data_IF_169471869626
#
_entry.id   IF_169471869626
#
_cell.length_a   1.000
_cell.length_b   1.000
_cell.length_c   1.000
_cell.angle_alpha   90.00
_cell.angle_beta   90.00
_cell.angle_gamma   90.00
#
_symmetry.space_group_name_H-M   'P 1'
#
loop_
_entity.id
_entity.type
_entity.pdbx_description
1 polymer ?
#
# COMPACT_ATOMS: atom_id res chain seq x y z
N UNK A 1 17.64 18.51 -14.28
CA UNK A 1 16.88 17.22 -13.66
C UNK A 1 18.19 16.87 -12.74
N UNK A 2 17.52 16.72 -11.30
CA UNK A 2 18.32 16.34 -10.42
C UNK A 2 17.74 14.51 -10.51
N UNK A 3 18.97 14.18 -9.51
CA UNK A 3 18.98 12.51 -10.06
C UNK A 3 17.97 11.68 -9.32
N UNK A 4 16.99 12.26 -8.61
CA UNK A 4 16.04 11.61 -7.41
C UNK A 4 14.76 11.97 -8.94
N UNK A 5 14.50 12.96 -9.29
CA UNK A 5 13.14 12.99 -10.56
C UNK A 5 13.75 12.19 -11.85
N UNK A 6 15.19 12.28 -12.07
CA UNK A 6 15.23 11.25 -13.26
C UNK A 6 14.84 10.14 -13.10
N UNK A 7 15.28 9.37 -11.78
CA UNK A 7 14.43 8.40 -11.36
C UNK A 7 13.23 7.91 -11.15
N UNK A 8 12.22 8.60 -11.09
CA UNK A 8 10.87 8.98 -10.87
C UNK A 8 10.39 8.99 -11.92
N UNK A 9 10.76 9.70 -12.92
CA UNK A 9 10.64 9.30 -14.73
C UNK A 9 10.92 7.98 -15.34
N UNK A 10 11.83 7.35 -14.49
CA UNK A 10 12.14 6.16 -15.19
C UNK A 10 11.26 5.35 -14.57
N UNK A 11 10.74 5.18 -13.37
CA UNK A 11 10.03 4.56 -12.93
C UNK A 11 8.57 4.57 -12.93
N UNK A 12 7.94 5.89 -13.44
CA UNK A 12 6.76 6.12 -13.71
C UNK A 12 6.56 5.19 -15.20
N UNK A 13 7.38 5.41 -16.09
CA UNK A 13 7.54 5.15 -17.59
C UNK A 13 8.06 3.55 -17.45
N UNK A 14 8.46 2.62 -16.24
CA UNK A 14 8.84 1.28 -16.99
C UNK A 14 7.33 1.05 -16.23
N UNK A 15 6.47 1.34 -15.30
CA UNK A 15 5.36 0.79 -15.04
C UNK A 15 3.80 0.55 -16.35
N UNK A 16 3.99 1.74 -17.34
CA UNK A 16 3.10 1.92 -18.39
C UNK A 16 3.69 1.23 -19.64
N UNK A 17 2.81 0.80 -20.45
CA UNK A 17 2.74 -0.36 -21.62
C UNK A 17 3.53 0.60 -22.01
N UNK A 18 5.01 0.05 -23.23
CA UNK A 18 5.19 1.10 -24.16
C UNK A 18 5.99 2.21 -23.23
N UNK A 19 5.92 2.94 -22.02
CA UNK A 19 6.22 3.92 -21.36
C UNK A 19 7.76 4.16 -21.71
N UNK A 20 9.10 3.28 -21.24
CA UNK A 20 10.18 3.69 -21.27
C UNK A 20 10.78 3.95 -23.08
N UNK A 21 10.02 3.10 -23.66
CA UNK A 21 10.18 3.28 -25.00
C UNK A 21 9.64 4.61 -25.88
N UNK A 22 8.36 5.29 -25.10
CA UNK A 22 8.00 6.65 -24.91
C UNK A 22 8.64 7.86 -24.66
N UNK A 23 9.27 7.39 -23.46
CA UNK A 23 10.49 8.21 -22.74
C UNK A 23 11.78 8.50 -23.92
N UNK A 24 12.32 7.60 -23.95
CA UNK A 24 13.48 8.02 -24.89
C UNK A 24 13.03 7.91 -26.05
N UNK A 25 12.15 8.13 -26.88
CA UNK A 25 11.68 8.74 -27.98
C UNK A 25 12.23 10.40 -27.80
N UNK A 26 11.97 10.63 -26.61
CA UNK A 26 12.25 12.18 -26.97
C UNK A 26 11.25 13.41 -27.19
N UNK A 27 9.86 13.34 -27.07
CA UNK A 27 8.90 13.71 -27.79
C UNK A 27 8.75 14.76 -26.46
N UNK A 28 8.61 15.12 -25.66
CA UNK A 28 8.44 16.06 -24.68
C UNK A 28 9.96 16.60 -24.13
N UNK A 29 9.37 17.87 -23.30
CA UNK A 29 10.67 18.53 -22.40
C UNK A 29 11.60 17.45 -21.46
N UNK A 30 10.60 17.56 -20.51
CA UNK A 30 10.52 15.80 -19.43
C UNK A 30 11.47 14.97 -20.45
N UNK A 31 11.75 14.34 -21.06
CA UNK A 31 11.56 13.18 -22.13
C UNK A 31 13.46 13.92 -22.14
N UNK A 32 13.44 14.64 -23.19
CA UNK A 32 14.79 15.25 -23.21
C UNK A 32 15.58 15.49 -22.00
N UNK A 33 15.06 15.99 -21.13
CA UNK A 33 15.93 16.09 -19.63
C UNK A 33 16.27 14.93 -19.17
N UNK A 34 15.25 14.22 -19.58
CA UNK A 34 15.69 12.81 -18.98
C UNK A 34 16.77 12.36 -19.51
N UNK A 35 17.02 12.17 -21.14
CA UNK A 35 18.01 12.01 -22.30
C UNK A 35 19.56 12.46 -22.08
N UNK A 36 19.22 13.92 -21.60
CA UNK A 36 20.39 14.88 -21.00
C UNK A 36 20.87 14.13 -19.71
N UNK A 37 20.02 13.73 -18.95
CA UNK A 37 20.89 13.00 -17.44
C UNK A 37 21.43 12.00 -17.40
N UNK A 38 20.88 11.18 -18.46
CA UNK A 38 21.44 10.10 -18.82
C UNK A 38 22.89 9.92 -19.22
N UNK A 39 22.87 10.80 -20.52
CA UNK A 39 24.48 11.09 -21.08
C UNK A 39 25.52 11.49 -19.53
N UNK A 40 24.69 11.88 -18.51
CA UNK A 40 25.88 12.10 -17.42
C UNK A 40 25.60 11.31 -16.55
N UNK A 41 24.61 10.55 -15.88
CA UNK A 41 24.86 9.96 -14.96
C UNK A 41 24.48 8.51 -15.13
N UNK A 42 25.76 7.44 -14.98
CA UNK A 42 25.76 6.26 -15.11
C UNK A 42 24.96 5.42 -14.07
N UNK A 43 24.78 5.94 -12.94
CA UNK A 43 23.71 5.05 -12.01
C UNK A 43 22.01 5.13 -12.72
N UNK A 44 21.59 6.29 -13.14
CA UNK A 44 20.36 6.24 -13.69
C UNK A 44 20.49 5.35 -15.65
N UNK A 45 21.53 4.95 -16.01
CA UNK A 45 21.98 4.19 -17.09
C UNK A 45 21.44 2.88 -16.87
N UNK A 46 22.14 2.55 -15.85
CA UNK A 46 22.83 1.53 -15.29
C UNK A 46 20.95 0.48 -14.74
N UNK A 47 20.02 2.04 -14.04
CA UNK A 47 18.70 1.84 -13.99
C UNK A 47 18.02 1.34 -14.93
N UNK A 48 17.77 2.60 -15.94
CA UNK A 48 16.90 2.48 -17.31
C UNK A 48 17.43 0.65 -18.06
N UNK A 49 18.59 0.38 -17.79
CA UNK A 49 18.93 -1.22 -18.03
C UNK A 49 18.07 -2.11 -17.32
N UNK A 50 17.95 -1.67 -15.97
CA UNK A 50 17.34 -2.93 -14.93
C UNK A 50 15.83 -2.57 -15.14
N UNK A 51 15.31 -1.56 -15.43
CA UNK A 51 13.54 -1.76 -15.86
C UNK A 51 13.64 -2.47 -16.96
N UNK A 52 13.94 -2.28 -18.22
CA UNK A 52 13.97 -2.13 -19.53
C UNK A 52 13.46 -3.90 -19.27
N UNK A 53 15.42 -4.58 -18.61
CA UNK A 53 15.12 -6.04 -18.50
C UNK A 53 14.35 -6.66 -17.76
N UNK A 54 13.53 -5.74 -16.55
CA UNK A 54 12.83 -6.07 -15.68
C UNK A 54 11.61 -5.97 -16.63
N UNK A 55 10.75 -5.30 -17.15
CA UNK A 55 9.82 -4.96 -18.08
C UNK A 55 9.30 -6.20 -18.66
N UNK A 56 10.64 -6.53 -19.56
CA UNK A 56 10.13 -7.59 -21.07
C UNK A 56 10.24 -8.49 -20.00
N UNK A 57 10.51 -9.12 -19.03
CA UNK A 57 10.28 -10.30 -18.15
C UNK A 57 8.44 -10.43 -17.68
N UNK A 58 8.19 -9.58 -16.86
CA UNK A 58 7.16 -9.04 -16.32
C UNK A 58 5.99 -8.79 -17.54
N UNK A 59 6.11 -7.72 -18.24
CA UNK A 59 5.13 -8.34 -19.75
C UNK A 59 4.84 -9.48 -19.91
N UNK A 60 6.09 -10.24 -20.28
CA UNK A 60 6.14 -11.46 -21.19
C UNK A 60 5.32 -12.63 -20.57
N UNK A 61 5.11 -12.18 -19.01
CA UNK A 61 4.33 -13.04 -18.06
C UNK A 61 2.46 -12.88 -18.25
N UNK A 62 2.63 -11.15 -18.01
CA UNK A 62 1.32 -10.38 -17.78
C UNK A 62 0.01 -10.68 -18.77
N UNK A 63 0.19 -11.03 -19.64
CA UNK A 63 -0.43 -11.25 -21.39
C UNK A 63 -1.63 -11.61 -20.83
N UNK A 64 -2.67 -12.33 -19.78
CA UNK A 64 -3.98 -12.03 -20.02
C UNK A 64 -4.65 -10.95 -20.07
N UNK A 65 -5.75 -11.10 -21.41
CA UNK A 65 -6.50 -10.33 -21.57
C UNK A 65 -8.00 -10.18 -20.43
N UNK A 66 -8.13 -9.36 -20.23
CA UNK A 66 -9.81 -9.40 -19.53
C UNK A 66 -10.42 -9.73 -20.14
N UNK A 67 -11.44 -10.14 -19.23
CA UNK A 67 -12.43 -11.20 -19.90
C UNK A 67 -13.65 -10.27 -20.79
N UNK A 68 -14.44 -10.64 -21.83
CA UNK A 68 -14.50 -9.33 -22.23
C UNK A 68 -16.23 -9.01 -21.99
N UNK A 69 -16.46 -9.01 -20.90
CA UNK A 69 -17.54 -8.97 -20.17
C UNK A 69 -17.24 -7.94 -18.87
N UNK A 70 -15.97 -7.76 -18.70
CA UNK A 70 -16.00 -7.06 -17.60
C UNK A 70 -16.40 -5.56 -17.45
N UNK A 71 -15.97 -4.95 -18.56
CA UNK A 71 -16.40 -3.33 -18.92
C UNK A 71 -18.51 -3.56 -18.47
N UNK A 72 -18.86 -4.33 -18.99
CA UNK A 72 -20.33 -4.51 -18.63
C UNK A 72 -20.31 -4.49 -17.28
N UNK A 73 -19.92 -5.73 -17.54
CA UNK A 73 -19.89 -5.80 -15.39
C UNK A 73 -19.59 -4.61 -14.52
N UNK A 74 -18.63 -4.31 -14.83
CA UNK A 74 -18.27 -2.94 -14.18
C UNK A 74 -19.08 -1.77 -14.22
N UNK A 75 -19.90 -1.37 -15.55
CA UNK A 75 -20.90 -0.42 -16.02
C UNK A 75 -22.30 -0.82 -14.56
N UNK A 76 -22.52 -2.20 -15.01
CA UNK A 76 -23.53 -2.49 -14.15
C UNK A 76 -23.66 -2.60 -12.80
N UNK A 77 -22.64 -2.50 -12.07
CA UNK A 77 -21.97 -2.71 -10.34
C UNK A 77 -21.94 -0.83 -10.26
N UNK A 78 -21.40 -0.03 -11.13
CA UNK A 78 -21.64 1.55 -10.86
C UNK A 78 -22.86 1.89 -10.67
N UNK A 79 -23.52 0.91 -12.09
CA UNK A 79 -25.09 1.73 -11.72
C UNK A 79 -26.29 0.99 -10.82
N UNK A 80 -25.96 -0.16 -10.32
CA UNK A 80 -26.32 -0.52 -8.89
C UNK A 80 -26.19 0.20 -7.73
N UNK A 81 -24.97 0.28 -7.48
CA UNK A 81 -24.43 0.36 -6.42
C UNK A 81 -23.86 2.30 -6.00
N UNK A 82 -23.10 2.72 -7.14
CA UNK A 82 -22.89 4.16 -7.55
C UNK A 82 -23.35 5.08 -6.69
N UNK A 83 -22.81 6.13 -5.60
CA UNK A 83 -23.40 6.89 -5.19
C UNK A 83 -22.66 8.51 -5.69
N UNK A 84 -24.32 8.87 -6.59
CA UNK A 84 -24.06 10.06 -7.36
C UNK A 84 -23.92 11.43 -6.56
N UNK A 85 -22.01 11.30 -6.96
CA UNK A 85 -21.39 12.57 -6.19
C UNK A 85 -21.62 13.76 -7.15
N UNK A 86 -22.34 14.86 -6.33
CA UNK A 86 -22.33 15.82 -7.08
C UNK A 86 -21.73 16.81 -7.45
N UNK A 87 -20.96 16.90 -8.85
CA UNK A 87 -20.13 17.49 -9.12
C UNK A 87 -20.12 19.24 -8.98
N UNK A 88 -19.79 19.45 -7.47
CA UNK A 88 -19.52 20.62 -6.82
C UNK A 88 -18.82 21.07 -7.69
N UNK A 89 -18.88 22.21 -8.58
CA UNK A 89 -18.09 23.24 -8.80
C UNK A 89 -17.39 23.99 -7.56
N UNK A 90 -15.91 23.26 -7.77
CA UNK A 90 -14.93 23.95 -6.65
C UNK A 90 -14.76 25.40 -7.49
N UNK A 91 -15.68 26.21 -6.79
CA UNK A 91 -15.15 27.71 -6.95
C UNK A 91 -14.37 27.68 -5.67
N UNK A 92 -13.24 27.66 -6.01
CA UNK A 92 -12.22 27.69 -4.68
C UNK A 92 -12.55 29.52 -4.63
N UNK A 93 -12.85 29.79 -3.16
CA UNK A 93 -13.15 31.05 -2.83
C UNK A 93 -12.01 31.31 -2.00
N UNK A 94 -10.59 31.53 -2.29
CA UNK A 94 -9.51 32.06 -1.57
C UNK A 94 -10.03 33.31 -0.88
N UNK A 95 -10.38 33.26 0.57
CA UNK A 95 -10.54 34.26 1.38
C UNK A 95 -9.42 35.79 1.31
N UNK A 96 -9.57 36.61 0.83
CA UNK A 96 -8.57 37.32 0.99
C UNK A 96 -8.55 37.86 2.14
N UNK A 97 -6.84 37.62 2.81
CA UNK A 97 -6.22 38.07 4.16
C UNK A 97 -6.80 39.62 4.35
N UNK A 98 -7.78 39.99 5.30
CA UNK A 98 -7.76 40.78 6.28
C UNK A 98 -6.22 41.05 7.14
N UNK A 99 -5.50 42.26 6.70
CA UNK A 99 -4.26 42.42 7.73
C UNK A 99 -4.55 42.58 9.27
N UNK A 100 -3.80 42.04 10.31
CA UNK A 100 -4.33 42.49 11.26
C UNK A 100 -4.01 44.02 12.07
N UNK A 101 -5.37 44.36 12.67
CA UNK A 101 -4.44 46.07 13.36
C UNK A 101 -4.65 46.16 14.72
N UNK A 102 -3.77 46.13 15.10
CA UNK A 102 -3.73 46.92 16.64
C UNK A 102 -3.28 46.16 17.70
N UNK A 103 -2.22 46.22 17.98
CA UNK A 103 -1.60 46.10 19.66
C UNK A 103 -2.69 46.65 20.71
N UNK A 104 -2.72 46.37 21.89
CA UNK A 104 -2.79 47.04 22.83
C UNK A 104 -2.35 46.62 23.89
N UNK A 105 -1.98 46.63 24.90
CA UNK A 105 -1.07 45.86 25.94
C UNK A 105 -1.79 46.07 27.71
N UNK A 106 -1.55 44.53 27.53
CA UNK A 106 -2.43 44.25 28.89
C UNK A 106 -1.43 43.30 29.91
N UNK A 107 -0.36 43.76 30.01
CA UNK A 107 0.69 43.28 31.32
C UNK A 107 0.69 43.16 32.36
N UNK A 108 -0.23 41.81 32.78
CA UNK A 108 -0.73 41.22 34.02
C UNK A 108 -1.78 40.37 34.12
N UNK A 109 -2.17 38.97 32.87
CA UNK A 109 -2.68 38.22 33.03
C UNK A 109 -2.42 37.51 32.18
N UNK A 110 -1.07 37.24 31.79
CA UNK A 110 -0.38 36.50 30.65
C UNK A 110 0.60 35.02 31.83
N UNK A 111 0.56 35.54 32.62
CA UNK A 111 1.55 34.48 33.60
C UNK A 111 0.89 33.08 33.85
N UNK A 112 -0.29 33.60 34.03
CA UNK A 112 -1.16 32.48 34.83
C UNK A 112 -2.08 31.26 33.58
N UNK A 113 -2.11 32.46 32.51
CA UNK A 113 -2.75 31.41 31.75
C UNK A 113 -2.04 30.62 30.50
N UNK A 114 -0.46 31.02 30.39
CA UNK A 114 0.83 30.68 29.82
C UNK A 114 0.87 29.11 30.63
N UNK A 115 0.93 29.08 31.62
CA UNK A 115 1.04 27.69 32.34
C UNK A 115 0.09 26.70 32.71
N UNK A 116 -1.43 26.88 32.96
CA UNK A 116 -2.45 26.10 32.17
C UNK A 116 -2.44 25.68 30.78
N UNK A 117 -2.14 26.63 30.20
CA UNK A 117 -2.19 25.72 28.81
C UNK A 117 -0.48 25.10 29.01
N UNK A 118 0.57 25.33 29.37
CA UNK A 118 1.50 24.51 28.76
C UNK A 118 0.96 23.39 30.04
N UNK A 119 0.28 22.84 31.42
CA UNK A 119 0.11 21.68 31.16
C UNK A 119 -0.69 21.13 31.35
N UNK A 120 -1.81 21.50 30.23
CA UNK A 120 -2.39 21.03 29.31
C UNK A 120 -2.43 20.61 28.17
N UNK A 121 -1.28 21.32 27.38
CA UNK A 121 -0.73 20.63 26.58
C UNK A 121 0.36 19.46 26.93
N UNK A 122 1.03 19.71 27.62
CA UNK A 122 1.87 18.48 28.03
C UNK A 122 0.89 17.32 28.64
N UNK A 123 0.02 17.18 29.68
CA UNK A 123 -0.66 16.13 29.39
C UNK A 123 -1.47 15.94 28.26
N UNK A 124 -2.12 16.30 27.42
CA UNK A 124 -2.71 16.01 26.21
C UNK A 124 -1.68 15.43 25.40
N UNK A 125 -0.53 15.89 25.51
CA UNK A 125 0.97 14.93 24.75
C UNK A 125 1.14 13.92 25.14
N UNK A 126 1.53 13.51 26.09
CA UNK A 126 1.68 12.50 27.24
C UNK A 126 0.17 11.38 26.89
N UNK A 127 -0.66 11.86 27.05
CA UNK A 127 -1.98 10.85 27.12
C UNK A 127 -2.14 10.61 25.01
N UNK A 128 -2.11 11.48 24.26
CA UNK A 128 -1.84 11.06 22.82
C UNK A 128 -0.95 10.28 22.71
N UNK A 129 0.67 11.19 23.01
CA UNK A 129 1.76 9.60 22.84
C UNK A 129 1.56 8.36 23.41
N UNK A 130 1.15 7.77 23.92
CA UNK A 130 1.07 6.61 24.45
C UNK A 130 -0.25 5.69 23.45
N UNK A 131 -1.47 6.52 23.73
CA UNK A 131 -2.38 6.11 22.32
C UNK A 131 -1.68 5.93 20.89
N UNK A 132 -0.81 6.97 20.88
CA UNK A 132 -0.16 6.97 19.34
C UNK A 132 1.01 5.70 19.03
N UNK A 133 1.28 5.92 20.08
CA UNK A 133 2.74 4.36 20.20
C UNK A 133 2.03 3.29 20.57
N UNK A 134 0.91 2.53 20.96
CA UNK A 134 -0.42 1.17 21.10
C UNK A 134 -0.73 1.11 20.04
N UNK A 135 -0.99 2.33 18.90
CA UNK A 135 -1.50 1.71 17.65
C UNK A 135 -0.58 1.32 16.76
N UNK A 136 0.82 2.30 16.55
CA UNK A 136 2.07 2.17 16.02
C UNK A 136 2.21 0.64 16.44
N UNK A 137 2.26 0.68 17.45
CA UNK A 137 3.17 -1.17 18.16
C UNK A 137 2.13 -2.17 17.70
N UNK A 138 0.67 -1.74 17.81
CA UNK A 138 -0.45 -2.66 16.77
C UNK A 138 -0.43 -3.14 15.66
N UNK A 139 -0.09 -1.63 15.23
CA UNK A 139 0.33 -1.83 13.58
C UNK A 139 1.22 -2.62 13.16
N UNK A 140 2.69 -2.73 13.79
CA UNK A 140 4.01 -3.16 13.63
C UNK A 140 3.69 -4.48 13.88
N UNK A 141 3.20 -4.88 15.02
CA UNK A 141 3.10 -6.04 14.82
C UNK A 141 1.91 -6.73 14.12
N UNK A 142 0.92 -6.72 13.28
CA UNK A 142 0.10 -6.86 11.85
C UNK A 142 1.02 -6.87 11.06
N UNK A 143 2.15 -5.64 10.83
CA UNK A 143 2.77 -6.03 9.54
C UNK A 143 3.91 -7.00 9.51
N UNK A 144 4.73 -6.92 10.60
CA UNK A 144 5.39 -8.16 10.62
C UNK A 144 4.68 -9.72 10.78
N UNK A 145 3.45 -9.92 11.29
CA UNK A 145 2.30 -11.36 11.07
C UNK A 145 2.23 -11.34 9.41
N UNK A 146 2.09 -10.58 8.78
CA UNK A 146 1.68 -10.72 7.42
C UNK A 146 3.29 -10.40 6.62
N UNK A 147 4.29 -10.27 6.90
CA UNK A 147 5.50 -10.36 6.34
C UNK A 147 5.81 -11.77 6.37
N UNK A 148 5.91 -12.54 8.04
CA UNK A 148 6.61 -13.47 7.56
C UNK A 148 5.37 -14.05 7.42
N UNK A 149 4.00 -14.21 7.20
CA UNK A 149 3.18 -15.66 6.68
C UNK A 149 3.23 -15.48 4.86
N UNK A 150 3.95 -13.95 4.55
CA UNK A 150 3.98 -14.05 2.78
C UNK A 150 5.53 -14.52 2.82
N UNK A 151 6.38 -13.97 3.44
CA UNK A 151 7.79 -14.51 3.19
C UNK A 151 7.67 -16.17 3.16
N UNK A 152 7.16 -16.64 3.82
CA UNK A 152 7.22 -17.99 3.89
C UNK A 152 6.05 -19.20 3.35
N UNK A 153 5.18 -17.99 2.51
CA UNK A 153 4.33 -18.44 1.87
C UNK A 153 4.98 -18.68 0.24
N UNK A 154 5.36 -17.49 0.14
CA UNK A 154 6.87 -17.35 -1.53
C UNK A 154 7.80 -19.01 -1.19
N UNK A 155 8.46 -18.83 0.07
CA UNK A 155 8.93 -20.10 0.11
C UNK A 155 9.30 -21.60 -0.30
N UNK A 156 7.35 -21.59 0.62
CA UNK A 156 7.17 -23.55 0.53
C UNK A 156 6.74 -23.43 -1.43
N UNK A 157 5.88 -21.84 -1.87
CA UNK A 157 5.25 -22.13 -3.13
C UNK A 157 6.82 -22.39 -3.97
N UNK A 158 7.75 -22.26 -3.87
CA UNK A 158 9.04 -22.15 -5.04
C UNK A 158 9.51 -23.38 -4.91
N UNK A 159 9.17 -24.72 -3.80
CA UNK A 159 9.25 -25.61 -3.74
C UNK A 159 8.76 -26.44 -5.22
N UNK A 160 9.82 -27.23 -5.60
CA UNK A 160 9.21 -28.12 -6.81
C UNK A 160 7.68 -29.18 -6.87
N UNK A 161 7.97 -29.54 -6.04
CA UNK A 161 6.62 -30.44 -5.44
C UNK A 161 5.81 -30.09 -4.43
N UNK A 162 5.72 -28.64 -4.40
CA UNK A 162 4.48 -27.73 -3.75
C UNK A 162 3.15 -28.00 -4.24
N UNK A 163 2.75 -27.95 -3.07
CA UNK A 163 1.08 -28.43 -3.73
C UNK A 163 -0.53 -27.60 -2.97
N UNK A 164 -1.25 -27.20 -3.70
CA UNK A 164 -2.11 -25.47 -3.07
C UNK A 164 -3.01 -26.75 -3.34
N UNK A 165 -4.28 -26.32 -1.95
CA UNK A 165 -5.21 -27.37 -1.35
C UNK A 165 -6.38 -25.99 -1.09
N UNK A 166 -7.22 -25.64 -1.78
CA UNK A 166 -8.58 -25.24 -1.50
C UNK A 166 -9.02 -25.48 -0.16
N UNK A 167 -8.87 -24.98 0.83
CA UNK A 167 -9.68 -24.84 1.98
C UNK A 167 -11.36 -24.28 1.88
N UNK A 168 -12.44 -24.98 1.79
CA UNK A 168 -14.43 -24.35 2.10
C UNK A 168 -14.17 -24.65 3.83
N UNK A 169 -15.18 -23.88 4.40
CA UNK A 169 -15.58 -24.10 5.57
C UNK A 169 -16.75 -25.15 5.11
N UNK A 170 -17.13 -25.96 6.02
CA UNK A 170 -17.34 -26.76 6.36
C UNK A 170 -19.38 -26.38 7.38
N UNK A 171 -19.33 -25.37 7.46
CA UNK A 171 -20.68 -24.95 8.35
C UNK A 171 -20.42 -23.01 7.80
N UNK A 172 -20.10 -23.08 6.98
CA UNK A 172 -20.31 -21.52 6.58
C UNK A 172 -19.14 -21.40 5.04
N UNK A 173 -19.87 -21.40 3.98
CA UNK A 173 -19.52 -21.07 2.53
C UNK A 173 -18.40 -20.30 2.46
N UNK A 174 -19.12 -18.70 3.48
CA UNK A 174 -17.83 -17.53 3.48
C UNK A 174 -16.92 -17.74 3.98
N UNK A 175 -16.24 -19.08 4.73
CA UNK A 175 -15.48 -19.12 4.80
C UNK A 175 -14.51 -20.16 4.13
N UNK A 176 -13.26 -18.91 3.64
CA UNK A 176 -12.58 -19.77 2.78
C UNK A 176 -10.86 -19.99 3.16
N UNK A 177 -10.02 -21.09 2.75
CA UNK A 177 -8.95 -20.88 3.02
C UNK A 177 -8.29 -21.57 1.72
N UNK A 178 -6.67 -21.49 2.35
CA UNK A 178 -5.34 -22.37 1.08
C UNK A 178 -4.73 -22.58 1.89
N UNK A 179 -4.17 -24.12 1.90
CA UNK A 179 -3.01 -24.38 2.18
C UNK A 179 -2.24 -24.31 1.09
N UNK A 180 -0.85 -24.18 1.50
CA UNK A 180 0.06 -24.29 0.59
C UNK A 180 1.31 -25.71 1.78
N UNK A 181 1.59 -26.67 0.67
CA UNK A 181 2.63 -27.28 1.57
C UNK A 181 3.67 -27.87 0.06
N UNK A 182 4.93 -28.54 1.14
CA UNK A 182 6.01 -29.51 0.09
C UNK A 182 5.93 -30.17 0.68
N UNK A 183 5.81 -31.62 0.65
CA UNK A 183 6.37 -32.82 0.57
C UNK A 183 7.79 -32.87 1.36
N UNK A 184 8.74 -32.72 0.32
CA UNK A 184 9.85 -32.83 0.73
C UNK A 184 10.48 -31.95 2.05
N UNK A 185 10.06 -30.83 2.21
CA UNK A 185 10.74 -30.06 3.06
C UNK A 185 9.69 -29.99 4.51
N UNK A 186 8.21 -30.61 4.15
CA UNK A 186 7.40 -30.55 5.81
C UNK A 186 6.80 -29.47 5.90
N UNK A 187 7.17 -28.22 5.13
CA UNK A 187 6.71 -26.97 5.33
C UNK A 187 5.26 -26.83 4.70
N UNK A 188 4.71 -26.40 5.70
CA UNK A 188 3.32 -25.64 4.90
C UNK A 188 2.77 -24.29 5.46
N UNK A 189 2.26 -23.73 4.89
CA UNK A 189 1.31 -22.04 5.04
C UNK A 189 -0.28 -22.10 5.20
N UNK A 190 -1.23 -21.74 5.87
CA UNK A 190 -2.63 -21.83 5.99
C UNK A 190 -2.95 -20.14 5.95
N UNK A 191 -3.70 -20.03 4.96
CA UNK A 191 -4.45 -18.45 4.99
C UNK A 191 -5.76 -19.01 4.71
N UNK A 192 -6.60 -18.73 5.89
CA UNK A 192 -7.95 -18.40 6.11
C UNK A 192 -8.62 -16.92 6.09
N UNK A 193 -9.45 -17.06 5.06
CA UNK A 193 -10.69 -15.90 5.29
C UNK A 193 -11.67 -15.81 5.40
N UNK A 194 -12.77 -14.85 5.84
CA UNK A 194 -13.91 -14.72 6.63
C UNK A 194 -14.25 -14.92 7.79
N UNK A 195 -13.26 -15.29 8.47
CA UNK A 195 -12.99 -15.98 10.44
C UNK A 195 -14.04 -14.54 10.67
N UNK A 196 -14.56 -14.65 11.98
CA UNK A 196 -14.88 -13.35 12.38
C UNK A 196 -14.09 -13.09 13.47
N UNK A 197 -13.97 -12.03 13.82
CA UNK A 197 -12.70 -11.61 15.05
C UNK A 197 -13.10 -12.15 15.82
N UNK A 198 -11.57 -12.98 16.50
CA UNK A 198 -11.63 -13.29 17.93
C UNK A 198 -12.54 -12.92 18.60
N UNK A 199 -13.15 -13.20 19.80
CA UNK A 199 -13.26 -12.53 21.01
C UNK A 199 -12.15 -12.22 21.92
N UNK A 200 -12.28 -11.48 22.97
CA UNK A 200 -11.68 -10.41 24.22
C UNK A 200 -10.24 -11.93 23.97
N UNK A 201 -9.30 -11.86 24.04
CA UNK A 201 -8.49 -13.16 24.33
C UNK A 201 -8.33 -14.50 23.80
N UNK A 202 -9.06 -14.39 22.95
CA UNK A 202 -8.95 -15.76 22.13
C UNK A 202 -8.20 -15.65 20.83
N UNK A 203 -7.69 -16.40 20.56
CA UNK A 203 -6.64 -16.89 19.05
C UNK A 203 -7.56 -18.21 18.18
N UNK A 204 -7.19 -17.44 16.95
CA UNK A 204 -7.43 -19.07 16.15
C UNK A 204 -6.39 -19.92 16.64
N UNK A 205 -6.59 -21.23 16.23
CA UNK A 205 -5.24 -22.15 16.60
C UNK A 205 -5.70 -23.26 15.39
N UNK A 206 -4.45 -23.67 14.86
CA UNK A 206 -4.57 -24.63 13.67
C UNK A 206 -3.87 -26.34 13.67
N UNK A 207 -5.08 -27.08 13.58
CA UNK A 207 -4.42 -28.29 14.13
C UNK A 207 -3.90 -29.33 13.03
N UNK A 208 -3.29 -30.14 12.94
CA UNK A 208 -2.74 -31.17 11.67
C UNK A 208 -3.38 -32.20 12.64
N UNK A 209 -4.02 -33.05 11.82
CA UNK A 209 -4.07 -34.30 12.44
C UNK A 209 -3.27 -35.04 11.14
N UNK A 210 -2.61 -36.41 12.02
CA UNK A 210 -2.07 -37.53 10.66
C UNK A 210 -2.62 -38.76 11.31
N UNK A 211 -2.96 -39.34 10.30
CA UNK A 211 -3.55 -40.70 10.04
C UNK A 211 -5.07 -40.74 10.73
N UNK A 212 -5.98 -39.76 11.32
CA UNK A 212 -7.44 -39.36 11.39
C UNK A 212 -7.54 -40.20 12.95
N UNK A 213 -6.79 -39.92 13.84
CA UNK A 213 -6.61 -40.00 15.27
C UNK A 213 -6.76 -38.65 16.20
#
# INVERSE_FOLDING_TARGET
MDHDAAREQLELAAVEPGGLERLMAGDTAEAQAVAAHLAGCPACADELARLELTASIVRSTLREQPAPDLKARTLAAIRAEGVARPLARSEIVVPAGERPRRLTPMVGTLLTIAAAVVLSVVATSLVVGTRVDEELAAQARTIAALERVTTAGIAVAAEPDAAHVALVGVSDPALAGQLTYSPSTSELVIVASGLAAPGEGQEYRCWIEFDGA
#
